data_IF_367193254570
#
_entry.id   IF_367193254570
#
_cell.length_a   1.000
_cell.length_b   1.000
_cell.length_c   1.000
_cell.angle_alpha   90.00
_cell.angle_beta   90.00
_cell.angle_gamma   90.00
#
_symmetry.space_group_name_H-M   'P 1'
#
loop_
_entity.id
_entity.type
_entity.pdbx_description
1 polymer ?
#
# COMPACT_ATOMS: atom_id res chain seq x y z
N UNK A 1 59.00 -11.36 1.14
CA UNK A 1 58.43 -9.92 1.41
C UNK A 1 56.92 -10.25 0.84
N UNK A 2 55.89 -9.51 2.05
CA UNK A 2 54.78 -10.26 1.81
C UNK A 2 53.99 -8.55 1.36
N UNK A 3 53.45 -8.88 0.02
CA UNK A 3 52.78 -7.15 -0.14
C UNK A 3 51.32 -7.12 0.66
N UNK A 4 51.27 -6.80 1.36
CA UNK A 4 49.73 -6.08 2.30
C UNK A 4 49.55 -5.19 1.56
N UNK A 5 48.33 -5.48 1.01
CA UNK A 5 47.65 -4.07 0.49
C UNK A 5 46.29 -4.15 0.87
N UNK A 6 46.37 -2.92 1.45
CA UNK A 6 45.60 -2.02 2.36
C UNK A 6 43.75 -1.64 1.73
N UNK A 7 43.08 -2.23 1.38
CA UNK A 7 41.84 -1.50 0.95
C UNK A 7 41.30 -0.90 1.80
N UNK A 8 40.70 0.72 1.94
CA UNK A 8 40.57 1.58 2.47
C UNK A 8 38.89 0.93 2.71
N UNK A 9 38.60 1.33 3.82
CA UNK A 9 37.23 0.83 4.50
C UNK A 9 35.80 2.23 3.71
N UNK A 10 35.54 2.10 2.84
CA UNK A 10 34.49 2.66 2.15
C UNK A 10 33.13 2.52 2.63
N UNK A 11 32.92 3.20 3.90
CA UNK A 11 31.71 3.36 4.75
C UNK A 11 30.64 4.62 3.76
N UNK A 12 29.93 3.30 2.60
CA UNK A 12 28.84 4.37 2.43
C UNK A 12 27.43 4.25 2.82
N UNK A 13 26.77 5.33 3.63
CA UNK A 13 25.94 5.38 3.93
C UNK A 13 24.69 5.86 2.82
N UNK A 14 23.78 4.81 2.77
CA UNK A 14 23.12 4.35 2.27
C UNK A 14 21.98 5.21 2.75
N UNK A 15 21.40 6.12 1.83
CA UNK A 15 20.14 6.59 2.45
C UNK A 15 19.34 6.94 1.80
N UNK A 16 18.15 5.82 2.66
CA UNK A 16 17.10 5.28 1.19
C UNK A 16 16.05 6.24 2.07
N UNK A 17 15.50 7.16 0.32
CA UNK A 17 14.59 8.22 0.18
C UNK A 17 13.20 7.34 -0.22
N UNK A 18 12.43 7.11 0.59
CA UNK A 18 10.90 7.00 -0.01
C UNK A 18 9.77 7.76 -1.01
N UNK A 19 9.33 7.66 -1.93
CA UNK A 19 8.83 8.55 -2.89
C UNK A 19 7.73 8.74 -2.42
N UNK A 20 7.41 10.48 -2.42
CA UNK A 20 6.39 11.29 -2.30
C UNK A 20 5.18 10.46 -3.44
N UNK A 21 4.03 10.33 -2.63
CA UNK A 21 3.41 9.40 -3.64
C UNK A 21 1.72 10.39 -3.76
N UNK A 22 0.90 9.90 -4.37
CA UNK A 22 -0.64 11.35 -4.47
C UNK A 22 -1.77 10.24 -4.77
N UNK A 23 -2.51 10.85 -3.91
CA UNK A 23 -3.93 9.92 -3.90
C UNK A 23 -4.94 10.96 -4.79
N UNK A 24 -5.52 10.01 -5.51
CA UNK A 24 -6.39 11.25 -6.33
C UNK A 24 -7.58 10.56 -5.90
N UNK A 25 -9.00 11.59 -5.34
CA UNK A 25 -9.79 11.45 -4.66
C UNK A 25 -11.40 12.87 -5.22
N UNK A 26 -11.94 12.29 -5.09
CA UNK A 26 -13.36 13.92 -5.59
C UNK A 26 -13.04 14.69 -3.98
N UNK A 27 -13.37 15.57 -4.84
CA UNK A 27 -12.76 17.33 -3.78
C UNK A 27 -13.28 17.01 -2.81
N UNK A 28 -14.82 16.64 -2.63
CA UNK A 28 -15.44 16.26 -1.06
C UNK A 28 -14.45 15.67 0.11
N UNK A 29 -14.16 14.39 -0.34
CA UNK A 29 -12.95 13.51 0.45
C UNK A 29 -11.38 14.07 0.50
N UNK A 30 -11.73 14.91 0.07
CA UNK A 30 -10.23 15.84 -0.02
C UNK A 30 -9.97 16.76 1.13
N UNK A 31 -11.46 17.49 1.18
CA UNK A 31 -11.96 18.87 2.27
C UNK A 31 -12.02 18.44 3.47
N UNK A 32 -12.61 16.75 3.42
CA UNK A 32 -12.86 16.26 4.75
C UNK A 32 -11.47 15.50 5.67
N UNK A 33 -10.57 14.93 4.38
CA UNK A 33 -9.49 14.95 5.42
C UNK A 33 -8.83 16.14 5.59
N UNK A 34 -8.96 17.58 5.19
CA UNK A 34 -8.01 18.25 5.18
C UNK A 34 -8.47 19.16 6.34
N UNK A 35 -10.02 19.14 6.22
CA UNK A 35 -10.47 19.91 7.18
C UNK A 35 -11.48 19.37 8.50
N UNK A 36 -11.37 17.85 8.10
CA UNK A 36 -12.04 17.23 9.74
C UNK A 36 -10.99 16.00 10.18
N UNK A 37 -9.75 15.61 9.15
CA UNK A 37 -8.98 14.46 10.00
C UNK A 37 -9.63 13.35 9.22
N UNK A 38 -11.18 12.91 8.07
CA UNK A 38 -11.22 12.02 7.77
C UNK A 38 -11.22 11.24 6.77
N UNK A 39 -10.16 10.57 6.66
CA UNK A 39 -9.81 9.57 5.70
C UNK A 39 -10.84 8.40 5.19
N UNK A 40 -10.84 8.94 3.68
CA UNK A 40 -11.44 7.76 2.70
C UNK A 40 -10.33 6.23 2.60
N UNK A 41 -10.98 5.18 3.29
CA UNK A 41 -10.40 3.86 2.98
C UNK A 41 -11.22 3.21 1.86
N UNK A 42 -10.23 2.94 0.97
CA UNK A 42 -10.89 1.53 0.32
C UNK A 42 -10.93 0.02 1.09
N UNK A 43 -11.85 -0.77 0.95
CA UNK A 43 -11.96 -2.18 1.07
C UNK A 43 -12.26 -2.93 0.29
N UNK A 44 -11.70 -4.33 0.45
CA UNK A 44 -12.18 -5.46 -0.38
C UNK A 44 -13.21 -5.91 -0.61
N UNK A 45 -14.15 -5.48 0.25
CA UNK A 45 -15.49 -5.67 0.34
C UNK A 45 -16.17 -4.46 -0.54
N UNK A 46 -15.28 -3.68 -0.41
CA UNK A 46 -16.39 -2.60 -1.61
C UNK A 46 -15.91 -2.72 -3.43
N UNK A 47 -14.58 -2.87 -3.24
CA UNK A 47 -13.93 -3.34 -4.74
C UNK A 47 -14.76 -4.62 -5.29
N UNK A 48 -15.07 -5.40 -4.45
CA UNK A 48 -16.14 -6.28 -5.26
C UNK A 48 -17.80 -6.02 -5.38
N UNK A 49 -17.80 -4.52 -5.48
CA UNK A 49 -18.87 -3.91 -5.83
C UNK A 49 -18.63 -2.75 -7.30
N UNK A 50 -17.57 -2.97 -7.35
CA UNK A 50 -17.44 -2.61 -8.68
C UNK A 50 -17.70 -2.68 -9.99
N UNK A 51 -18.24 -2.24 -11.40
CA UNK A 51 -18.53 -2.82 -12.45
C UNK A 51 -17.53 -3.46 -13.15
N UNK A 52 -16.28 -2.64 -12.99
CA UNK A 52 -15.06 -2.85 -13.98
C UNK A 52 -14.33 -4.35 -13.48
N UNK A 53 -15.17 -5.26 -14.45
CA UNK A 53 -15.27 -7.02 -14.48
C UNK A 53 -13.49 -6.96 -14.80
N UNK A 54 -12.62 -6.40 -15.79
CA UNK A 54 -11.28 -6.40 -15.53
C UNK A 54 -10.27 -6.30 -14.57
N UNK A 55 -10.33 -6.28 -12.95
CA UNK A 55 -9.79 -6.08 -11.70
C UNK A 55 -9.99 -6.90 -11.03
N UNK A 56 -11.06 -7.64 -11.37
CA UNK A 56 -11.60 -8.97 -10.28
C UNK A 56 -10.46 -10.24 -10.33
N UNK A 57 -9.39 -9.77 -9.54
CA UNK A 57 -8.80 -11.06 -9.13
C UNK A 57 -9.36 -11.95 -8.49
N UNK A 58 -10.72 -12.88 -8.42
CA UNK A 58 -11.02 -14.12 -7.53
C UNK A 58 -10.58 -14.28 -6.47
N UNK A 59 -9.08 -14.49 -6.76
CA UNK A 59 -7.95 -14.73 -5.76
C UNK A 59 -7.59 -13.97 -4.70
N UNK A 60 -8.25 -12.59 -4.82
CA UNK A 60 -7.44 -11.51 -3.91
C UNK A 60 -8.21 -11.70 -2.51
N UNK A 61 -7.78 -12.00 -1.32
CA UNK A 61 -7.64 -12.65 0.15
C UNK A 61 -7.69 -14.04 0.14
N UNK A 62 -7.62 -14.77 -0.95
CA UNK A 62 -7.09 -16.09 -0.54
C UNK A 62 -5.80 -16.79 -0.13
N UNK A 63 -5.10 -17.07 0.51
CA UNK A 63 -3.85 -17.38 0.63
C UNK A 63 -4.02 -19.46 0.97
N UNK A 64 -3.25 -19.98 0.55
CA UNK A 64 -2.98 -21.73 0.31
C UNK A 64 -2.27 -21.90 1.95
N UNK A 65 -2.51 -21.82 2.94
CA UNK A 65 -1.25 -22.32 4.32
C UNK A 65 -1.01 -24.02 4.43
N UNK A 66 0.10 -24.22 4.02
CA UNK A 66 0.36 -25.70 4.12
C UNK A 66 1.96 -25.49 5.21
N UNK A 67 1.24 -25.73 6.09
CA UNK A 67 2.22 -26.10 7.45
C UNK A 67 2.69 -27.50 7.90
N UNK A 68 3.55 -27.86 8.75
CA UNK A 68 3.75 -29.00 9.07
C UNK A 68 3.68 -28.88 10.88
N UNK A 69 2.87 -28.97 11.55
CA UNK A 69 2.54 -28.89 13.04
C UNK A 69 2.72 -30.57 13.56
N UNK A 70 4.19 -30.63 13.87
CA UNK A 70 4.66 -31.49 15.09
C UNK A 70 4.45 -33.01 14.08
N UNK A 71 4.78 -32.74 12.73
CA UNK A 71 5.17 -33.68 11.75
C UNK A 71 3.76 -34.24 10.79
N UNK A 72 2.42 -33.44 11.43
CA UNK A 72 1.35 -33.50 10.66
C UNK A 72 1.04 -32.22 10.10
N UNK A 73 1.04 -33.04 8.24
CA UNK A 73 0.84 -32.18 7.27
C UNK A 73 -0.53 -31.07 7.32
N UNK A 74 -1.08 -29.77 7.67
CA UNK A 74 -1.99 -29.09 7.64
C UNK A 74 -2.30 -28.59 6.32
N UNK A 75 -3.33 -28.76 5.77
CA UNK A 75 -3.31 -27.76 4.19
C UNK A 75 -4.86 -27.28 4.38
N UNK A 76 -4.83 -25.31 4.36
CA UNK A 76 -6.07 -24.96 4.80
C UNK A 76 -6.01 -23.76 4.02
N UNK A 77 -7.68 -23.56 3.37
CA UNK A 77 -7.51 -22.12 2.99
C UNK A 77 -8.30 -20.70 3.92
N UNK A 78 -7.43 -19.89 3.76
CA UNK A 78 -7.53 -18.63 4.62
C UNK A 78 -8.37 -17.63 3.93
N UNK A 79 -9.50 -17.25 4.20
CA UNK A 79 -10.06 -16.39 3.25
C UNK A 79 -10.14 -15.23 4.19
N UNK A 80 -8.69 -14.47 3.95
CA UNK A 80 -8.62 -13.08 4.97
C UNK A 80 -9.80 -11.57 4.13
N UNK A 81 -10.70 -11.90 4.00
CA UNK A 81 -11.84 -11.17 3.35
C UNK A 81 -12.69 -9.65 4.09
N UNK A 82 -12.32 -9.65 5.64
CA UNK A 82 -13.10 -8.45 6.23
C UNK A 82 -12.56 -7.51 7.14
N UNK A 83 -11.50 -7.26 6.87
CA UNK A 83 -10.31 -6.56 7.95
C UNK A 83 -9.55 -6.07 7.57
N UNK A 84 -9.60 -5.94 5.45
CA UNK A 84 -8.46 -5.53 5.00
C UNK A 84 -8.81 -3.84 4.47
N UNK A 85 -8.08 -2.74 4.99
CA UNK A 85 -8.29 -1.43 4.44
C UNK A 85 -7.12 -1.21 3.17
N UNK A 86 -7.49 -0.41 2.27
CA UNK A 86 -6.37 -0.37 0.83
C UNK A 86 -6.20 1.37 1.00
N UNK A 87 -5.44 2.04 0.40
CA UNK A 87 -5.27 3.41 0.08
C UNK A 87 -4.10 3.23 -1.03
N UNK A 88 -4.80 3.10 -1.94
CA UNK A 88 -4.14 3.56 -3.36
C UNK A 88 -3.58 4.81 -3.84
N UNK A 89 -2.28 4.82 -3.97
CA UNK A 89 -1.59 6.34 -4.50
C UNK A 89 -0.95 5.96 -5.03
N UNK A 90 -0.47 7.14 -6.14
CA UNK A 90 0.20 6.71 -7.48
C UNK A 90 1.45 7.34 -6.98
N UNK A 91 2.94 6.97 -7.77
CA UNK A 91 4.14 8.01 -7.65
C UNK A 91 4.18 8.66 -8.47
N UNK A 92 3.46 8.92 -9.10
CA UNK A 92 3.48 9.97 -10.26
C UNK A 92 2.39 11.27 -10.21
N UNK A 93 3.23 12.33 -10.17
CA UNK A 93 1.70 13.39 -10.06
C UNK A 93 1.28 13.78 -11.53
N UNK A 94 0.25 13.16 -12.27
CA UNK A 94 -0.33 13.41 -13.51
C UNK A 94 -1.93 13.87 -13.93
N UNK A 95 -2.18 15.02 -14.64
CA UNK A 95 -3.44 15.26 -14.73
C UNK A 95 -4.16 14.35 -15.69
N UNK A 96 -3.55 13.83 -16.43
CA UNK A 96 -4.28 12.96 -17.21
C UNK A 96 -4.18 11.84 -16.86
N UNK A 97 -3.50 11.14 -15.73
CA UNK A 97 -4.16 10.74 -15.30
C UNK A 97 -5.56 10.93 -13.88
N UNK A 98 -4.85 11.94 -13.26
CA UNK A 98 -6.26 12.62 -13.11
C UNK A 98 -8.08 12.83 -13.16
N UNK A 99 -7.73 12.95 -14.56
CA UNK A 99 -8.60 13.30 -15.98
C UNK A 99 -9.68 12.14 -15.87
N UNK A 100 -8.59 10.98 -16.04
CA UNK A 100 -8.85 9.97 -16.65
C UNK A 100 -9.82 8.65 -15.63
N UNK A 101 -9.46 8.89 -14.53
CA UNK A 101 -10.20 8.64 -13.23
C UNK A 101 -11.29 9.50 -12.79
N UNK A 102 -11.68 10.58 -13.72
CA UNK A 102 -12.98 11.24 -13.25
C UNK A 102 -12.75 12.23 -11.87
N UNK A 103 -11.46 12.62 -11.44
CA UNK A 103 -11.34 13.35 -10.05
C UNK A 103 -10.75 14.57 -10.60
N UNK A 104 -11.32 15.29 -9.89
CA UNK A 104 -11.13 17.10 -9.66
C UNK A 104 -10.09 17.23 -8.81
N UNK A 105 -9.49 16.46 -7.76
CA UNK A 105 -8.73 16.72 -7.00
C UNK A 105 -7.63 15.83 -6.05
N UNK A 106 -6.80 15.94 -5.61
CA UNK A 106 -5.74 15.32 -4.60
C UNK A 106 -5.06 15.75 -3.37
N UNK A 107 -4.10 14.75 -3.17
CA UNK A 107 -3.65 14.94 -1.96
C UNK A 107 -2.53 14.63 -2.04
N UNK A 108 -1.11 15.22 -1.73
CA UNK A 108 0.26 14.80 -1.71
C UNK A 108 0.52 14.31 0.00
N UNK A 109 0.85 12.79 -0.02
CA UNK A 109 1.80 12.58 1.26
C UNK A 109 3.57 12.77 1.11
N UNK A 110 3.98 13.30 1.47
CA UNK A 110 5.24 13.50 1.08
C UNK A 110 6.52 13.07 2.58
N UNK A 111 6.30 12.42 3.33
CA UNK A 111 6.33 11.43 4.37
C UNK A 111 5.35 10.51 5.07
N UNK A 112 5.58 9.00 4.19
CA UNK A 112 4.84 7.92 3.91
C UNK A 112 4.47 7.10 4.84
N UNK A 113 5.69 7.07 5.60
CA UNK A 113 6.17 6.76 7.07
C UNK A 113 5.20 7.48 8.14
N UNK A 114 5.31 8.09 7.95
CA UNK A 114 4.56 8.72 9.34
C UNK A 114 3.09 9.06 8.94
N UNK A 115 2.68 8.92 8.01
CA UNK A 115 1.12 9.33 7.09
C UNK A 115 1.07 7.46 7.98
N UNK A 116 1.51 6.75 7.16
CA UNK A 116 1.47 5.12 7.71
C UNK A 116 1.03 5.06 8.53
N UNK A 117 1.87 4.88 9.82
CA UNK A 117 1.90 5.35 10.98
C UNK A 117 1.15 5.90 11.75
N UNK A 118 0.26 7.35 11.05
CA UNK A 118 -0.83 7.87 11.69
C UNK A 118 -1.96 7.04 11.34
N UNK A 119 -2.06 6.67 10.05
CA UNK A 119 -3.19 5.71 9.79
C UNK A 119 -3.23 4.56 10.81
N UNK A 120 -2.44 3.37 11.00
CA UNK A 120 -2.30 2.62 11.60
C UNK A 120 -2.82 2.86 13.13
N UNK A 121 -2.65 3.87 13.91
CA UNK A 121 -2.70 4.61 15.21
C UNK A 121 -3.98 4.96 15.18
N UNK A 122 -4.96 5.29 14.12
CA UNK A 122 -6.29 5.39 14.19
C UNK A 122 -7.10 4.54 13.77
N UNK A 123 -6.48 3.29 13.00
CA UNK A 123 -7.35 2.19 12.96
C UNK A 123 -7.93 1.46 13.95
N UNK A 124 -9.19 0.91 14.61
CA UNK A 124 -9.08 0.44 15.70
C UNK A 124 -8.67 -1.32 15.49
N UNK A 125 -7.61 -2.08 16.04
CA UNK A 125 -7.70 -3.36 16.03
C UNK A 125 -7.05 -3.64 15.02
N UNK A 126 -5.26 -2.53 14.58
CA UNK A 126 -5.01 -2.78 13.48
C UNK A 126 -3.65 -3.99 13.91
N UNK A 127 -2.93 -5.29 13.00
CA UNK A 127 -2.47 -5.47 13.65
C UNK A 127 -1.32 -5.31 12.88
N UNK A 128 -1.34 -5.12 11.99
CA UNK A 128 -0.03 -4.94 10.86
C UNK A 128 -0.36 -3.90 9.31
N UNK A 129 0.45 -3.82 8.54
CA UNK A 129 0.38 -2.87 7.53
C UNK A 129 1.46 -3.53 6.55
N UNK A 130 1.44 -3.71 5.06
CA UNK A 130 2.49 -3.93 4.35
C UNK A 130 2.26 -2.60 2.73
N UNK A 131 3.50 -2.38 2.25
CA UNK A 131 2.94 -1.29 1.31
C UNK A 131 2.87 -2.45 0.20
N UNK A 132 1.96 -1.93 -0.35
CA UNK A 132 1.89 -3.20 -1.67
C UNK A 132 2.50 -2.17 -3.32
N UNK A 133 3.00 -2.57 -4.20
CA UNK A 133 3.45 -1.97 -5.40
C UNK A 133 3.04 -2.58 -6.25
N UNK A 134 1.85 -1.79 -6.69
CA UNK A 134 0.92 -2.21 -8.18
C UNK A 134 1.90 -1.89 -9.38
N UNK A 135 2.72 -2.48 -9.97
CA UNK A 135 3.32 -1.71 -11.00
C UNK A 135 1.97 -1.69 -12.84
N UNK A 136 1.72 -1.21 -12.76
CA UNK A 136 0.55 -1.23 -13.76
C UNK A 136 1.39 -1.10 -14.87
N UNK A 137 1.33 -2.28 -15.59
CA UNK A 137 1.79 -3.18 -16.96
C UNK A 137 1.26 -1.88 -17.87
N UNK A 138 2.12 -1.27 -18.42
CA UNK A 138 1.75 -0.08 -19.80
C UNK A 138 1.60 -1.32 -21.19
#
# INVERSE_FOLDING_TARGET
>A
MQNAISIPLQITNWEVKLPTVVRYLETQYVDQFLNEGKLMLSSFKRFWKHEDEHRGDDDEGKAHLRMNLGGMPFQGLITMGSGAFVLSCSCVEDRALMEKFGYSSAFRINNTIGFAHAIARALPGFLGGAPHHLSVLS
#
